data_IF_334148518915
#
_entry.id   IF_334148518915
#
_cell.length_a   1.000
_cell.length_b   1.000
_cell.length_c   1.000
_cell.angle_alpha   90.00
_cell.angle_beta   90.00
_cell.angle_gamma   90.00
#
_symmetry.space_group_name_H-M   'P 1'
#
loop_
_entity.id
_entity.type
_entity.pdbx_description
1 polymer ?
#
# COMPACT_ATOMS: atom_id res chain seq x y z
N UNK A 1 -14.96 32.27 46.00
CA UNK A 1 -14.23 31.01 46.26
C UNK A 1 -15.09 29.77 45.24
N UNK A 2 -15.69 30.45 43.86
CA UNK A 2 -16.38 29.51 43.05
C UNK A 2 -16.70 29.42 42.01
N UNK A 3 -15.24 30.00 40.91
CA UNK A 3 -14.41 29.95 39.49
C UNK A 3 -13.78 28.78 39.19
N UNK A 4 -12.88 28.17 40.78
CA UNK A 4 -12.08 26.90 40.39
C UNK A 4 -12.94 25.54 40.02
N UNK A 5 -14.63 25.53 40.56
CA UNK A 5 -15.15 24.34 40.25
C UNK A 5 -15.53 24.44 38.97
N UNK A 6 -15.98 25.53 38.03
CA UNK A 6 -16.75 25.50 36.79
C UNK A 6 -15.52 24.77 36.02
N UNK A 7 -14.34 25.00 36.07
CA UNK A 7 -13.31 24.68 34.82
C UNK A 7 -13.17 22.91 35.06
N UNK A 8 -13.29 22.67 36.30
CA UNK A 8 -13.01 21.33 36.75
C UNK A 8 -14.12 20.65 36.10
N UNK A 9 -15.23 21.09 35.85
CA UNK A 9 -16.74 20.14 35.01
C UNK A 9 -16.60 20.36 33.92
N UNK A 10 -15.62 21.94 32.93
CA UNK A 10 -16.00 21.29 31.70
C UNK A 10 -14.85 20.53 30.83
N UNK A 11 -14.11 20.30 31.96
CA UNK A 11 -12.73 18.95 31.36
C UNK A 11 -13.19 17.89 31.07
N UNK A 12 -14.13 17.69 32.12
CA UNK A 12 -14.98 16.39 32.52
C UNK A 12 -15.72 15.85 31.07
N UNK A 13 -16.41 16.85 30.68
CA UNK A 13 -17.50 16.89 29.03
C UNK A 13 -17.13 16.45 28.03
N UNK A 14 -15.68 16.95 27.72
CA UNK A 14 -14.76 17.00 26.85
C UNK A 14 -14.19 15.58 26.88
N UNK A 15 -13.56 15.26 27.78
CA UNK A 15 -12.80 13.83 27.74
C UNK A 15 -14.07 12.42 27.89
N UNK A 16 -15.32 12.93 27.95
CA UNK A 16 -16.29 11.40 27.86
C UNK A 16 -16.52 11.75 26.47
N UNK A 17 -16.89 12.66 25.80
CA UNK A 17 -17.60 12.49 24.04
C UNK A 17 -16.43 12.16 23.63
N UNK A 18 -15.35 11.93 23.77
CA UNK A 18 -14.34 11.51 22.48
C UNK A 18 -14.36 9.90 22.65
N UNK A 19 -14.96 9.16 23.41
CA UNK A 19 -14.99 7.37 24.21
C UNK A 19 -16.15 6.88 23.43
N UNK A 20 -17.41 7.81 23.13
CA UNK A 20 -18.67 7.27 21.98
C UNK A 20 -18.18 6.87 20.77
N UNK A 21 -17.23 7.71 20.35
CA UNK A 21 -17.11 7.29 19.00
C UNK A 21 -16.68 6.17 18.22
N UNK A 22 -15.40 6.15 19.25
CA UNK A 22 -14.63 4.54 18.85
C UNK A 22 -15.69 3.44 19.15
N UNK A 23 -16.89 3.63 20.12
CA UNK A 23 -17.43 2.66 20.43
C UNK A 23 -18.36 1.82 19.85
N UNK A 24 -18.92 3.52 18.72
CA UNK A 24 -20.05 3.40 17.92
C UNK A 24 -19.66 2.93 16.51
N UNK A 25 -18.32 3.18 16.26
CA UNK A 25 -17.40 2.47 14.85
C UNK A 25 -17.27 1.03 14.97
N UNK A 26 -16.99 0.68 16.11
CA UNK A 26 -16.48 -0.67 16.20
C UNK A 26 -18.11 -1.36 15.98
N UNK A 27 -18.78 -1.20 16.67
CA UNK A 27 -20.32 -1.97 16.35
C UNK A 27 -20.44 -1.68 15.40
N UNK A 28 -20.35 -0.81 14.45
CA UNK A 28 -20.68 -0.73 12.93
C UNK A 28 -20.04 -1.90 12.26
N UNK A 29 -18.91 -2.14 12.59
CA UNK A 29 -17.80 -3.10 11.54
C UNK A 29 -17.75 -4.43 12.15
N UNK A 30 -19.03 -4.88 13.73
CA UNK A 30 -19.53 -5.83 13.58
C UNK A 30 -20.43 -6.08 12.53
N UNK A 31 -21.33 -5.77 12.25
CA UNK A 31 -22.53 -6.09 11.57
C UNK A 31 -22.05 -6.23 10.16
N UNK A 32 -20.66 -5.42 9.52
CA UNK A 32 -20.47 -6.46 8.48
C UNK A 32 -19.72 -7.53 8.42
N UNK A 33 -20.00 -8.11 6.59
CA UNK A 33 -19.44 -9.12 6.71
C UNK A 33 -18.07 -9.26 6.47
N UNK A 34 -17.17 -10.25 6.47
CA UNK A 34 -15.81 -10.99 6.44
C UNK A 34 -15.54 -9.53 5.05
N UNK A 35 -15.82 -10.07 3.85
CA UNK A 35 -16.12 -8.95 2.35
C UNK A 35 -16.02 -7.70 2.26
N UNK A 36 -17.02 -7.57 3.08
CA UNK A 36 -17.55 -6.45 3.05
C UNK A 36 -16.38 -5.43 3.67
N UNK A 37 -15.68 -5.85 5.09
CA UNK A 37 -14.81 -5.17 5.89
C UNK A 37 -13.70 -5.70 4.53
N UNK A 38 -12.58 -5.94 4.28
CA UNK A 38 -11.46 -6.45 3.31
C UNK A 38 -12.09 -5.43 2.17
N UNK A 39 -13.23 -5.05 1.78
CA UNK A 39 -13.29 -4.14 0.67
C UNK A 39 -13.35 -2.61 1.70
N UNK A 40 -13.69 -2.58 2.98
CA UNK A 40 -13.31 -0.90 3.62
C UNK A 40 -11.84 -0.90 3.77
N UNK A 41 -11.05 -1.77 3.47
CA UNK A 41 -9.60 -2.13 3.81
C UNK A 41 -9.05 -1.47 2.50
N UNK A 42 -9.40 -2.25 1.21
CA UNK A 42 -8.64 -1.76 0.14
C UNK A 42 -8.40 0.25 0.19
N UNK A 43 -9.82 0.69 0.66
CA UNK A 43 -9.54 2.07 0.81
C UNK A 43 -8.13 2.92 1.31
N UNK A 44 -7.66 1.60 2.28
CA UNK A 44 -6.38 2.30 3.09
C UNK A 44 -5.37 1.54 2.01
N UNK A 45 -5.62 -0.21 1.63
CA UNK A 45 -4.65 -0.43 1.02
C UNK A 45 -4.74 -0.29 -0.67
N UNK A 46 -4.52 0.54 -1.45
CA UNK A 46 -4.78 0.72 -2.52
C UNK A 46 -4.24 -0.73 -3.92
N UNK A 47 -5.10 -1.09 -3.85
CA UNK A 47 -4.61 -2.81 -4.85
C UNK A 47 -4.75 -1.70 -6.04
N UNK A 48 -5.34 -1.16 -6.68
CA UNK A 48 -5.42 -0.41 -7.82
C UNK A 48 -4.38 0.65 -7.76
N UNK A 49 -3.57 1.00 -7.15
CA UNK A 49 -2.42 1.72 -7.18
C UNK A 49 -1.02 0.71 -7.94
N UNK A 50 -1.31 -0.57 -6.57
CA UNK A 50 -0.48 -1.49 -6.85
C UNK A 50 -0.27 -1.92 -8.52
N UNK A 51 -1.53 -2.68 -8.95
CA UNK A 51 -2.19 -3.05 -10.48
C UNK A 51 -1.18 -1.76 -11.20
N UNK A 52 -1.53 -0.54 -11.41
CA UNK A 52 -1.30 0.38 -12.09
C UNK A 52 0.52 1.13 -12.36
N UNK A 53 1.22 0.53 -10.82
CA UNK A 53 2.73 0.40 -11.32
C UNK A 53 3.41 -0.63 -11.75
N UNK A 54 2.23 -2.25 -11.33
CA UNK A 54 3.16 -3.15 -12.21
C UNK A 54 2.58 -3.28 -13.63
N UNK A 55 1.19 -2.74 -14.04
CA UNK A 55 1.18 -2.57 -15.79
C UNK A 55 2.41 -1.45 -16.53
N UNK A 56 2.98 -0.62 -15.34
CA UNK A 56 3.61 0.43 -16.27
C UNK A 56 5.12 -0.40 -15.74
N UNK A 57 5.65 -1.10 -14.94
CA UNK A 57 7.11 -1.93 -15.35
C UNK A 57 6.96 -2.90 -16.51
N UNK A 58 5.65 -3.37 -16.56
CA UNK A 58 5.50 -4.54 -17.78
C UNK A 58 5.92 -4.03 -19.21
N UNK A 59 4.71 -2.70 -18.91
CA UNK A 59 5.19 -1.84 -20.43
C UNK A 59 6.19 -1.20 -20.45
N UNK A 60 7.09 -0.72 -19.96
CA UNK A 60 8.35 -0.42 -19.73
C UNK A 60 9.70 -1.42 -20.16
N UNK A 61 9.17 -2.94 -20.23
CA UNK A 61 10.25 -3.27 -20.92
C UNK A 61 9.62 -3.51 -22.72
N UNK A 62 8.77 -3.32 -23.32
CA UNK A 62 8.66 -3.37 -24.26
C UNK A 62 8.89 -1.56 -25.02
N UNK A 63 9.40 -1.83 -26.49
CA UNK A 63 9.54 -0.75 -27.57
C UNK A 63 8.70 0.26 -27.24
N UNK A 64 9.83 1.32 -27.13
CA UNK A 64 8.72 3.00 -26.91
C UNK A 64 6.73 2.96 -27.82
N UNK A 65 6.97 2.94 -28.90
CA UNK A 65 5.86 2.50 -29.83
C UNK A 65 5.10 1.53 -29.36
N UNK A 66 5.10 0.33 -28.83
CA UNK A 66 3.88 -0.35 -28.49
C UNK A 66 3.61 -0.16 -27.08
N UNK A 67 4.06 0.29 -26.34
CA UNK A 67 3.75 1.01 -25.04
C UNK A 67 2.33 2.01 -24.70
N UNK A 68 1.75 1.90 -25.62
CA UNK A 68 0.63 3.00 -25.40
C UNK A 68 -0.55 1.92 -25.74
N UNK A 69 -0.66 1.02 -26.86
CA UNK A 69 -1.22 -0.27 -26.93
C UNK A 69 -1.30 -0.95 -26.34
N UNK A 70 -0.14 -1.70 -25.70
CA UNK A 70 0.21 -2.74 -24.20
C UNK A 70 -0.67 -2.19 -23.17
N UNK A 71 -0.02 -0.92 -23.00
CA UNK A 71 -1.24 -0.17 -21.60
C UNK A 71 -2.55 -0.52 -20.91
N UNK A 72 -3.20 -0.25 -22.57
CA UNK A 72 -4.34 0.11 -22.83
C UNK A 72 -4.60 -1.83 -22.83
N UNK A 73 -4.07 -2.36 -23.79
CA UNK A 73 -4.18 -3.81 -23.39
C UNK A 73 -4.36 -4.67 -22.06
N UNK A 74 -3.48 -4.31 -21.75
CA UNK A 74 -3.30 -5.22 -20.05
C UNK A 74 -3.73 -4.56 -18.88
N UNK A 75 -4.27 -3.22 -18.96
CA UNK A 75 -5.23 -2.59 -18.58
C UNK A 75 -6.37 -3.18 -18.88
N UNK A 76 -7.43 -3.65 -19.77
CA UNK A 76 -8.42 -4.27 -20.19
C UNK A 76 -8.15 -5.92 -19.80
N UNK A 77 -6.80 -6.55 -20.02
CA UNK A 77 -7.08 -7.99 -19.43
C UNK A 77 -7.01 -7.52 -18.08
N UNK A 78 -6.38 -7.25 -17.13
CA UNK A 78 -6.26 -7.12 -15.79
C UNK A 78 -7.46 -6.72 -15.15
N UNK A 79 -8.31 -5.55 -15.44
CA UNK A 79 -9.45 -5.59 -15.04
C UNK A 79 -9.47 -4.83 -13.98
N UNK A 80 -8.63 -3.25 -13.31
CA UNK A 80 -8.83 -3.18 -11.59
C UNK A 80 -9.80 -3.09 -11.30
N UNK A 81 -10.98 -3.72 -11.31
CA UNK A 81 -12.44 -3.99 -10.97
C UNK A 81 -12.50 -5.37 -10.74
N UNK A 82 -12.17 -5.61 -11.39
CA UNK A 82 -12.07 -7.68 -11.12
C UNK A 82 -10.95 -7.82 -10.17
N UNK A 83 -9.63 -7.33 -10.11
CA UNK A 83 -8.59 -7.49 -9.32
C UNK A 83 -8.89 -7.21 -7.43
N UNK A 84 -9.82 -5.70 -7.56
CA UNK A 84 -10.04 -5.23 -6.41
C UNK A 84 -11.24 -6.17 -5.84
N UNK A 85 -12.04 -6.85 -6.56
CA UNK A 85 -12.93 -7.86 -5.97
C UNK A 85 -12.00 -9.03 -5.61
N UNK A 86 -11.05 -9.48 -6.38
CA UNK A 86 -10.67 -10.62 -6.11
C UNK A 86 -10.03 -10.80 -4.65
N UNK A 87 -8.96 -9.49 -4.70
CA UNK A 87 -8.47 -9.40 -3.67
C UNK A 87 -9.44 -8.66 -2.17
N UNK A 88 -10.48 -8.63 -2.48
CA UNK A 88 -11.47 -9.04 -1.35
C UNK A 88 -11.53 -9.99 -0.76
N UNK A 89 -11.83 -10.84 -1.59
CA UNK A 89 -12.34 -11.97 -1.65
C UNK A 89 -11.06 -13.05 -0.43
N UNK A 90 -10.14 -12.68 -1.42
CA UNK A 90 -8.50 -13.04 -1.21
C UNK A 90 -8.46 -12.95 0.44
N UNK A 91 -8.56 -11.60 0.64
CA UNK A 91 -8.35 -10.75 2.08
C UNK A 91 -9.42 -11.36 2.86
N UNK A 92 -10.44 -11.86 3.10
CA UNK A 92 -11.88 -11.70 3.83
C UNK A 92 -11.62 -14.01 3.73
N UNK A 93 -10.64 -14.07 2.90
CA UNK A 93 -10.57 -15.83 3.23
C UNK A 93 -9.28 -15.90 4.08
N UNK A 94 -8.12 -14.66 4.35
CA UNK A 94 -6.59 -14.94 4.85
C UNK A 94 -7.16 -14.57 5.82
N UNK A 95 -7.92 -13.44 6.19
CA UNK A 95 -8.01 -12.61 7.63
C UNK A 95 -9.40 -12.55 8.02
N UNK A 96 -9.21 -13.57 9.68
CA UNK A 96 -10.32 -13.40 10.60
C UNK A 96 -11.34 -12.16 10.57
N UNK A 97 -12.58 -12.59 10.64
CA UNK A 97 -13.00 -10.77 10.73
C UNK A 97 -13.02 -9.74 12.12
N UNK A 98 -12.61 -10.77 13.30
CA UNK A 98 -11.71 -10.08 14.43
C UNK A 98 -10.79 -9.08 13.70
N UNK A 99 -9.41 -10.13 13.30
CA UNK A 99 -8.28 -9.19 12.30
C UNK A 99 -8.57 -7.72 11.51
N UNK A 100 -9.69 -8.28 10.84
CA UNK A 100 -10.20 -7.48 9.41
C UNK A 100 -10.25 -5.54 10.33
N UNK A 101 -11.51 -5.99 11.32
CA UNK A 101 -11.88 -5.23 11.85
C UNK A 101 -10.76 -4.44 12.93
N UNK A 102 -9.88 -5.18 13.40
CA UNK A 102 -8.95 -4.10 14.56
C UNK A 102 -8.10 -3.52 12.98
N UNK A 103 -7.74 -3.87 11.79
CA UNK A 103 -6.58 -3.09 10.98
C UNK A 103 -7.57 -2.13 10.30
N UNK A 104 -8.90 -2.35 9.91
CA UNK A 104 -10.05 -0.99 9.47
C UNK A 104 -9.56 -0.25 11.00
N UNK A 105 -10.00 -0.63 12.26
CA UNK A 105 -9.86 0.44 13.30
C UNK A 105 -8.17 1.04 13.55
N UNK A 106 -7.67 0.78 13.06
CA UNK A 106 -6.02 1.01 13.18
C UNK A 106 -5.45 1.91 12.22
N UNK A 107 -5.85 1.62 10.98
CA UNK A 107 -5.70 2.78 9.93
C UNK A 107 -6.90 3.96 9.69
N UNK A 108 -8.40 3.59 10.54
CA UNK A 108 -8.30 4.83 10.26
C UNK A 108 -8.08 5.91 11.30
N UNK A 109 -7.15 5.29 12.46
CA UNK A 109 -6.16 6.49 12.99
C UNK A 109 -5.27 7.29 12.49
N UNK A 110 -5.12 8.73 13.13
CA UNK A 110 -4.29 9.70 12.27
C UNK A 110 -2.83 8.81 12.02
N UNK A 111 -2.33 7.87 13.23
CA UNK A 111 -0.91 7.25 13.14
C UNK A 111 -1.20 6.01 12.34
N UNK A 112 -2.12 5.32 12.34
CA UNK A 112 -2.29 4.07 10.95
C UNK A 112 -2.33 4.77 9.76
N UNK A 113 -2.92 5.73 9.56
CA UNK A 113 -2.59 6.45 7.86
C UNK A 113 -1.20 7.01 8.49
N UNK A 114 -0.57 7.41 8.72
CA UNK A 114 1.17 8.57 8.62
C UNK A 114 1.38 6.67 8.34
N UNK A 115 1.29 6.13 9.33
CA UNK A 115 2.41 4.77 9.10
C UNK A 115 2.08 4.01 7.99
N UNK A 116 0.76 4.36 7.51
CA UNK A 116 0.77 3.29 5.79
C UNK A 116 1.39 4.33 4.38
N UNK A 117 1.53 5.92 4.74
CA UNK A 117 1.94 6.61 3.95
C UNK A 117 3.46 6.84 3.92
N UNK A 118 4.22 6.33 5.33
CA UNK A 118 5.53 6.32 5.21
C UNK A 118 6.15 5.20 4.70
N UNK A 119 5.23 3.68 4.69
CA UNK A 119 5.59 2.79 4.36
C UNK A 119 5.43 2.49 2.75
N UNK A 120 4.93 3.35 2.30
CA UNK A 120 4.94 3.56 0.74
C UNK A 120 6.12 4.55 0.32
N UNK A 121 6.15 5.52 1.16
CA UNK A 121 7.49 6.17 0.94
C UNK A 121 8.95 5.55 1.04
N UNK A 122 8.40 4.80 2.56
CA UNK A 122 10.28 3.86 2.68
C UNK A 122 10.61 2.88 1.48
N UNK A 123 9.31 2.09 1.33
CA UNK A 123 9.62 0.83 -0.07
C UNK A 123 9.90 1.66 -1.46
N UNK A 124 9.38 3.50 -1.53
CA UNK A 124 10.09 4.14 -2.76
C UNK A 124 11.28 4.18 -2.60
N UNK A 125 11.67 4.69 -1.86
CA UNK A 125 13.27 4.98 -1.25
C UNK A 125 13.89 3.40 -1.13
N UNK A 126 13.96 2.58 -0.64
CA UNK A 126 14.74 0.90 -0.74
C UNK A 126 14.43 0.54 -2.23
N UNK A 127 13.49 1.14 -2.64
CA UNK A 127 13.32 0.56 -4.53
C UNK A 127 14.67 0.90 -5.27
N UNK A 128 14.90 2.45 -5.02
CA UNK A 128 15.88 3.10 -5.62
C UNK A 128 17.56 2.54 -5.22
N UNK A 129 17.51 2.76 -4.21
CA UNK A 129 18.59 2.29 -3.53
C UNK A 129 18.95 0.75 -4.53
N UNK A 130 17.78 -0.56 -3.83
CA UNK A 130 17.91 -1.51 -4.63
C UNK A 130 18.63 -1.01 -6.05
N UNK A 131 17.77 -0.58 -7.07
CA UNK A 131 18.54 -0.22 -8.46
C UNK A 131 19.50 0.25 -8.21
N UNK A 132 20.15 0.80 -7.70
CA UNK A 132 21.55 1.80 -8.04
C UNK A 132 22.52 0.72 -7.67
N UNK A 133 22.10 -0.07 -6.44
CA UNK A 133 22.79 -1.46 -5.93
C UNK A 133 23.18 -2.85 -7.58
N UNK A 134 22.22 -2.56 -8.24
CA UNK A 134 21.76 -3.75 -9.54
C UNK A 134 22.54 -3.06 -10.53
N UNK A 135 22.52 -1.78 -10.79
CA UNK A 135 23.19 -1.40 -11.72
C UNK A 135 24.92 -0.99 -12.03
N UNK A 136 25.29 -0.85 -10.55
CA UNK A 136 26.57 -1.04 -10.29
C UNK A 136 27.38 -2.00 -10.50
N UNK A 137 26.34 -2.70 -10.26
CA UNK A 137 26.82 -4.61 -10.31
C UNK A 137 27.02 -4.99 -11.82
N UNK A 138 25.94 -4.48 -12.28
CA UNK A 138 25.36 -5.14 -13.46
C UNK A 138 26.64 -4.09 -14.58
N UNK A 139 26.94 -3.39 -14.18
CA UNK A 139 28.34 -2.33 -14.97
C UNK A 139 29.68 -3.61 -14.81
N UNK A 140 29.55 -3.69 -13.43
CA UNK A 140 30.90 -4.14 -12.91
C UNK A 140 31.56 -5.56 -14.02
N UNK A 141 30.12 -6.44 -13.97
CA UNK A 141 30.19 -7.52 -14.89
C UNK A 141 30.08 -7.52 -16.09
N UNK A 142 29.76 -6.12 -17.04
CA UNK A 142 30.21 -6.15 -18.60
C UNK A 142 31.35 -5.60 -18.45
N UNK A 143 32.22 -4.73 -17.82
CA UNK A 143 33.47 -4.74 -17.71
C UNK A 143 34.35 -5.35 -17.65
N UNK A 144 34.34 -6.39 -16.60
CA UNK A 144 34.76 -7.78 -16.70
C UNK A 144 34.82 -8.62 -17.57
N UNK A 145 33.79 -9.00 -18.63
CA UNK A 145 33.61 -9.46 -19.98
C UNK A 145 34.35 -8.79 -20.86
N UNK A 146 34.17 -7.48 -20.90
CA UNK A 146 34.73 -7.47 -22.46
C UNK A 146 36.40 -7.20 -21.76
N UNK A 147 36.81 -6.84 -21.21
CA UNK A 147 37.95 -6.99 -20.69
C UNK A 147 38.43 -8.80 -20.72
N UNK A 148 38.52 -9.42 -20.42
CA UNK A 148 38.84 -10.99 -20.73
C UNK A 148 38.60 -10.88 -22.35
N UNK A 149 37.66 -10.31 -22.93
CA UNK A 149 37.59 -10.81 -24.23
C UNK A 149 38.31 -9.87 -25.15
N UNK A 150 38.68 -8.92 -24.85
CA UNK A 150 39.99 -8.03 -25.13
C UNK A 150 41.60 -8.81 -25.00
N UNK A 151 41.82 -9.60 -23.58
CA UNK A 151 42.65 -10.15 -23.86
C UNK A 151 43.14 -11.61 -24.44
N UNK A 152 41.83 -12.63 -24.37
CA UNK A 152 41.99 -13.36 -25.46
C UNK A 152 42.23 -13.67 -26.77
N UNK A 153 42.01 -12.29 -27.70
CA UNK A 153 42.08 -11.82 -29.14
C UNK A 153 43.47 -11.49 -29.02
N UNK A 154 44.42 -11.29 -28.16
CA UNK A 154 45.60 -10.92 -28.43
C UNK A 154 46.73 -11.88 -28.22
N UNK A 155 46.27 -13.07 -28.07
CA UNK A 155 46.84 -14.40 -27.55
C UNK A 155 47.11 -15.34 -29.32
#
# INVERSE_FOLDING_TARGET
>A
MTTSRIIFLLAFIVVTSLSFSAFSQSKALQDKTSIELAQDLQGYWSTQAQITKFIEVLVQKLPVAKRPEARETLTYILSPEKIEELSAEIMAETFTKPELIKLIEFYATPLGRSAENKRVEYQEKLSVEMQKMIEARAQEVYEERNGKQASEKEE
#
